data_IF_381002038185
#
_entry.id   IF_381002038185
#
_cell.length_a   1.000
_cell.length_b   1.000
_cell.length_c   1.000
_cell.angle_alpha   90.00
_cell.angle_beta   90.00
_cell.angle_gamma   90.00
#
_symmetry.space_group_name_H-M   'P 1'
#
loop_
_entity.id
_entity.type
_entity.pdbx_description
1 polymer ?
#
# COMPACT_ATOMS: atom_id res chain seq x y z
N UNK A 1 -22.48 -10.89 14.61
CA UNK A 1 -23.34 -10.22 13.83
C UNK A 1 -22.46 -9.33 13.39
N UNK A 2 -22.51 -8.97 11.89
CA UNK A 2 -20.95 -8.63 11.37
C UNK A 2 -21.52 -7.43 10.88
N UNK A 3 -20.84 -6.05 11.40
CA UNK A 3 -21.39 -4.54 11.08
C UNK A 3 -21.74 -4.14 9.89
N UNK A 4 -22.50 -3.93 9.31
CA UNK A 4 -22.57 -3.14 8.02
C UNK A 4 -21.89 -2.31 7.66
N UNK A 5 -21.75 -2.58 6.33
CA UNK A 5 -20.71 -1.52 5.68
C UNK A 5 -21.12 0.42 5.44
N UNK A 6 -22.08 0.11 5.67
CA UNK A 6 -22.51 1.90 5.94
C UNK A 6 -22.14 2.19 7.20
N UNK A 7 -22.42 1.21 8.93
CA UNK A 7 -22.04 1.23 10.08
C UNK A 7 -20.36 2.02 10.21
N UNK A 8 -19.38 1.00 9.55
CA UNK A 8 -17.94 0.83 9.05
C UNK A 8 -17.57 2.51 8.66
N UNK A 9 -18.07 2.69 7.62
CA UNK A 9 -18.03 4.18 7.14
C UNK A 9 -18.60 5.53 7.77
N UNK A 10 -19.30 5.38 8.54
CA UNK A 10 -19.62 6.38 10.17
C UNK A 10 -18.84 6.32 10.91
N UNK A 11 -18.34 5.49 11.61
CA UNK A 11 -17.25 4.94 12.75
C UNK A 11 -16.18 5.68 12.07
N UNK A 12 -15.41 5.39 10.85
CA UNK A 12 -14.43 5.82 10.04
C UNK A 12 -14.53 7.94 9.85
N UNK A 13 -15.27 8.00 9.65
CA UNK A 13 -15.68 9.42 9.43
C UNK A 13 -15.60 10.10 10.81
N UNK A 14 -16.08 9.28 12.00
CA UNK A 14 -16.16 10.22 13.65
C UNK A 14 -14.92 10.27 13.77
N UNK A 15 -14.21 9.11 13.75
CA UNK A 15 -12.94 8.92 14.08
C UNK A 15 -11.98 10.51 13.68
N UNK A 16 -11.88 10.50 12.75
CA UNK A 16 -11.22 11.62 11.74
C UNK A 16 -11.85 12.96 12.49
N UNK A 17 -12.53 13.46 13.11
CA UNK A 17 -13.15 14.10 13.67
C UNK A 17 -12.69 14.24 15.24
N UNK A 18 -12.14 13.23 15.75
CA UNK A 18 -11.38 13.56 17.27
C UNK A 18 -10.29 13.86 17.42
N UNK A 19 -9.43 13.86 15.72
CA UNK A 19 -8.26 14.07 15.78
C UNK A 19 -7.18 15.59 15.96
N UNK A 20 -8.53 16.63 15.68
CA UNK A 20 -8.72 18.11 16.19
C UNK A 20 -8.95 18.81 17.42
N UNK A 21 -8.97 18.18 18.07
CA UNK A 21 -8.74 19.69 19.46
C UNK A 21 -7.53 18.82 20.34
N UNK A 22 -6.30 19.55 19.78
CA UNK A 22 -4.68 19.84 21.15
C UNK A 22 -4.38 21.33 20.72
N UNK A 23 -5.32 22.39 21.38
CA UNK A 23 -4.41 23.81 21.99
C UNK A 23 -3.11 23.94 21.43
N UNK A 24 -2.77 24.93 20.95
CA UNK A 24 -1.69 25.32 20.81
C UNK A 24 -0.75 26.06 19.25
N UNK A 25 -1.09 27.70 19.89
CA UNK A 25 -0.59 28.15 18.66
C UNK A 25 1.28 28.54 18.66
N UNK A 26 1.63 28.14 17.50
CA UNK A 26 2.61 29.20 16.56
C UNK A 26 3.80 28.63 15.71
N UNK A 27 4.22 29.44 15.20
CA UNK A 27 4.28 29.18 13.56
C UNK A 27 5.26 28.82 12.92
N UNK A 28 5.00 28.88 11.71
CA UNK A 28 5.95 28.49 10.68
C UNK A 28 7.42 28.62 10.59
N UNK A 29 8.39 26.77 10.67
CA UNK A 29 9.55 26.99 9.76
C UNK A 29 9.43 25.82 8.84
N UNK A 30 10.32 26.05 7.74
CA UNK A 30 10.36 25.28 6.48
C UNK A 30 11.31 24.31 7.12
N UNK A 31 11.46 23.19 6.26
CA UNK A 31 12.51 22.22 6.62
C UNK A 31 13.66 22.43 5.48
N UNK A 32 14.59 21.61 6.69
CA UNK A 32 16.07 22.50 6.07
C UNK A 32 16.45 21.81 4.43
N UNK A 33 17.04 22.20 3.74
CA UNK A 33 17.35 21.80 2.49
C UNK A 33 18.79 20.69 2.44
N UNK A 34 18.79 20.15 2.14
CA UNK A 34 19.83 19.19 2.02
C UNK A 34 20.84 19.37 0.67
N UNK A 35 21.92 19.72 1.04
CA UNK A 35 22.73 19.88 -0.02
C UNK A 35 23.51 18.83 0.38
N UNK A 36 23.86 17.85 -0.89
CA UNK A 36 24.78 16.71 -0.91
C UNK A 36 25.72 17.65 -1.24
N UNK A 37 27.04 17.61 -0.03
CA UNK A 37 28.53 17.54 -0.75
C UNK A 37 28.82 16.40 -0.62
N UNK A 38 29.97 16.10 -2.02
CA UNK A 38 30.35 15.27 -2.05
C UNK A 38 31.56 15.68 -2.44
N UNK A 39 32.33 15.02 -0.66
CA UNK A 39 34.17 15.13 -0.37
C UNK A 39 34.47 13.75 -0.40
N UNK A 40 34.73 13.52 -2.04
CA UNK A 40 35.80 12.37 -2.31
C UNK A 40 37.02 12.89 -1.25
N UNK A 41 37.39 12.10 -0.72
CA UNK A 41 38.66 12.24 0.02
C UNK A 41 39.17 10.35 0.51
N UNK A 42 40.22 10.43 -0.71
CA UNK A 42 41.42 9.37 0.03
C UNK A 42 41.97 9.13 0.86
N UNK A 43 41.80 8.31 1.74
CA UNK A 43 43.26 8.78 2.69
C UNK A 43 44.52 8.16 2.62
N UNK A 44 45.04 9.32 2.24
CA UNK A 44 47.05 9.27 1.58
C UNK A 44 47.51 8.31 3.08
N UNK A 45 48.16 7.34 2.80
CA UNK A 45 48.92 6.53 3.69
C UNK A 45 50.55 6.93 3.86
N UNK A 46 50.52 8.02 4.21
CA UNK A 46 52.09 8.00 4.75
C UNK A 46 52.53 7.78 6.34
N UNK A 47 53.75 6.60 5.84
CA UNK A 47 53.94 5.90 6.84
C UNK A 47 55.02 7.09 7.64
N UNK A 48 54.69 7.42 8.76
CA UNK A 48 55.57 8.50 9.39
C UNK A 48 56.79 8.05 9.73
N UNK A 49 57.76 7.94 8.80
CA UNK A 49 59.14 7.09 9.27
C UNK A 49 60.09 8.52 9.69
N UNK A 50 60.00 8.09 11.33
CA UNK A 50 60.93 9.38 11.81
C UNK A 50 62.33 8.77 12.03
N UNK A 51 63.36 9.40 11.41
CA UNK A 51 64.45 8.91 11.20
C UNK A 51 65.02 9.00 12.91
N UNK A 52 65.83 8.61 13.23
CA UNK A 52 66.67 8.40 14.19
C UNK A 52 68.21 8.16 13.76
N UNK A 53 68.43 10.13 13.55
CA UNK A 53 70.12 10.45 13.56
C UNK A 53 70.81 10.22 14.97
N UNK A 54 71.47 8.72 15.15
CA UNK A 54 71.97 8.21 15.90
C UNK A 54 73.43 9.48 16.13
N UNK A 55 73.46 10.47 16.49
CA UNK A 55 74.44 11.10 17.02
C UNK A 55 75.90 10.42 18.17
N UNK A 56 76.94 9.93 17.21
CA UNK A 56 77.37 9.11 17.87
C UNK A 56 78.25 9.79 18.88
N UNK A 57 78.41 10.17 20.54
CA UNK A 57 79.09 10.50 21.23
C UNK A 57 80.00 9.46 21.92
N UNK A 58 80.93 9.47 21.53
CA UNK A 58 82.34 8.99 22.53
C UNK A 58 82.28 8.28 24.04
N UNK A 59 82.36 6.56 23.35
CA UNK A 59 82.91 5.77 24.95
C UNK A 59 83.89 6.61 25.81
N UNK A 60 83.54 6.75 26.94
CA UNK A 60 84.69 7.51 27.78
C UNK A 60 84.39 6.43 28.73
N UNK A 61 85.88 5.26 27.98
CA UNK A 61 86.25 4.09 29.42
C UNK A 61 86.72 4.93 30.88
N UNK A 62 85.80 5.16 31.41
CA UNK A 62 85.96 5.33 33.17
C UNK A 62 85.98 4.01 33.97
N UNK A 63 87.30 4.21 34.01
CA UNK A 63 87.11 3.12 35.07
C UNK A 63 86.64 2.67 35.96
N UNK A 64 85.65 1.25 36.38
CA UNK A 64 85.39 1.08 37.25
C UNK A 64 85.99 1.21 38.32
N UNK A 65 85.75 2.23 39.90
CA UNK A 65 85.89 1.38 41.24
C UNK A 65 84.85 1.46 41.70
N UNK A 66 84.48 0.04 42.14
CA UNK A 66 83.57 -0.20 43.40
C UNK A 66 83.08 0.93 44.55
N UNK A 67 82.03 1.94 44.01
CA UNK A 67 81.49 2.39 45.09
C UNK A 67 79.62 1.93 45.28
N UNK A 68 79.70 1.24 46.53
CA UNK A 68 78.65 0.65 46.61
C UNK A 68 77.89 2.40 47.39
N UNK A 69 77.42 3.57 47.08
CA UNK A 69 77.15 4.46 47.56
C UNK A 69 75.68 4.46 47.23
N UNK A 70 74.83 4.47 48.54
CA UNK A 70 73.40 4.36 48.37
C UNK A 70 72.88 5.83 48.19
N UNK A 71 72.65 5.79 46.81
CA UNK A 71 72.33 7.51 45.91
C UNK A 71 71.24 8.17 47.47
N UNK A 72 71.96 9.12 47.84
CA UNK A 72 70.96 9.78 48.78
C UNK A 72 70.36 10.91 47.69
N UNK A 73 69.19 10.44 47.12
CA UNK A 73 68.50 11.47 46.07
C UNK A 73 67.59 12.73 47.04
N UNK A 74 68.38 14.09 46.25
CA UNK A 74 67.93 15.41 46.92
C UNK A 74 66.58 14.88 46.68
N UNK A 75 65.66 15.43 48.01
CA UNK A 75 63.92 15.61 48.69
C UNK A 75 63.39 15.99 47.29
N UNK A 76 63.60 16.83 46.63
CA UNK A 76 62.55 17.54 45.60
C UNK A 76 62.55 16.54 44.00
N UNK A 77 63.58 15.93 43.87
CA UNK A 77 63.96 14.72 42.93
C UNK A 77 63.14 13.29 43.34
N UNK A 78 63.01 13.39 44.54
CA UNK A 78 61.73 12.28 44.80
C UNK A 78 60.10 12.72 44.80
N UNK A 79 60.14 13.88 45.26
CA UNK A 79 58.87 14.22 45.33
C UNK A 79 58.06 14.64 43.67
N UNK A 80 59.65 15.06 42.58
CA UNK A 80 58.45 15.33 41.59
C UNK A 80 58.63 13.67 41.06
N UNK A 81 59.40 12.75 40.98
CA UNK A 81 58.96 11.13 40.34
C UNK A 81 57.79 10.63 41.46
N UNK A 82 57.43 10.99 42.60
CA UNK A 82 56.10 10.35 43.07
C UNK A 82 54.87 11.16 42.22
N UNK A 83 55.19 12.27 41.98
CA UNK A 83 54.41 13.27 40.90
C UNK A 83 54.03 12.65 39.87
N UNK A 84 54.71 12.15 39.09
CA UNK A 84 55.20 11.93 37.54
C UNK A 84 54.44 10.51 37.95
N UNK A 85 54.68 9.62 38.54
CA UNK A 85 54.90 8.69 39.37
C UNK A 85 52.44 8.34 39.16
N UNK A 86 52.09 9.32 40.37
CA UNK A 86 50.74 9.16 40.69
C UNK A 86 50.23 9.70 39.58
N UNK A 87 50.42 10.67 38.40
CA UNK A 87 50.03 11.36 37.07
C UNK A 87 49.73 10.18 36.17
N UNK A 88 50.82 9.43 35.87
CA UNK A 88 50.86 8.30 35.25
C UNK A 88 50.06 6.84 35.31
N UNK A 89 49.77 7.09 36.33
CA UNK A 89 48.72 5.74 37.29
C UNK A 89 47.16 6.80 36.74
N UNK A 90 47.29 7.72 37.31
CA UNK A 90 45.71 8.26 37.10
C UNK A 90 45.71 8.70 34.91
N UNK A 91 46.44 8.89 34.64
CA UNK A 91 46.41 8.66 32.84
C UNK A 91 46.17 6.83 32.48
N UNK A 92 46.81 6.28 32.81
CA UNK A 92 46.57 4.74 32.85
C UNK A 92 45.20 4.33 33.13
N UNK A 93 44.71 5.29 34.28
CA UNK A 93 43.63 4.36 34.91
C UNK A 93 42.19 5.24 33.55
N UNK A 94 42.36 6.66 33.48
CA UNK A 94 41.40 6.98 32.27
C UNK A 94 41.31 6.59 30.96
N UNK A 95 42.89 5.89 30.19
CA UNK A 95 42.71 5.34 29.44
C UNK A 95 42.10 3.89 29.37
N UNK A 96 41.99 3.46 30.61
CA UNK A 96 41.97 2.18 30.64
C UNK A 96 39.78 2.17 30.59
N UNK A 97 39.91 3.19 30.74
CA UNK A 97 38.24 3.53 31.63
C UNK A 97 37.55 4.04 29.61
N UNK A 98 38.62 5.03 28.90
CA UNK A 98 38.13 5.22 28.08
C UNK A 98 38.22 4.22 26.63
N UNK A 99 39.04 3.14 26.56
CA UNK A 99 39.19 1.95 25.81
C UNK A 99 37.97 1.00 26.10
N UNK A 100 37.76 0.89 27.32
CA UNK A 100 36.81 0.05 28.38
C UNK A 100 35.00 0.28 27.33
N UNK A 101 35.22 2.23 27.52
CA UNK A 101 33.31 2.31 27.06
C UNK A 101 33.56 2.44 25.81
N UNK A 102 34.17 3.00 24.98
CA UNK A 102 34.55 2.79 23.80
C UNK A 102 33.97 1.75 23.07
N UNK A 103 34.79 0.32 23.77
CA UNK A 103 34.94 -1.09 23.37
C UNK A 103 33.41 -0.89 23.19
N UNK A 104 32.49 -0.96 24.47
CA UNK A 104 31.07 -1.23 24.63
C UNK A 104 30.30 -0.51 23.68
N UNK A 105 30.35 0.71 23.31
CA UNK A 105 29.80 1.35 22.90
C UNK A 105 29.58 1.17 21.33
N UNK A 106 31.08 0.64 20.89
CA UNK A 106 31.28 -0.06 19.22
C UNK A 106 30.44 -1.47 19.21
N UNK A 107 30.42 -2.67 20.37
CA UNK A 107 29.96 -3.53 20.59
C UNK A 107 28.33 -3.55 20.22
N UNK A 108 28.10 -2.36 21.36
CA UNK A 108 26.03 -1.71 21.23
C UNK A 108 26.06 -1.90 19.80
N UNK A 109 26.45 -0.50 19.05
CA UNK A 109 26.41 -0.31 18.30
C UNK A 109 26.27 -1.22 17.06
N UNK A 110 27.21 -1.88 16.57
CA UNK A 110 27.19 -2.99 15.96
C UNK A 110 26.23 -3.87 16.19
N UNK A 111 25.48 -4.30 17.45
CA UNK A 111 24.64 -4.87 17.32
C UNK A 111 23.20 -4.46 17.01
N UNK A 112 23.16 -2.89 17.51
CA UNK A 112 22.09 -2.08 16.82
C UNK A 112 21.62 -2.00 15.01
N UNK A 113 23.46 -2.04 14.74
CA UNK A 113 23.56 -2.37 13.24
C UNK A 113 22.53 -3.62 12.89
N UNK A 114 23.05 -4.93 13.25
CA UNK A 114 22.79 -5.91 12.94
C UNK A 114 21.31 -6.33 12.70
N UNK A 115 21.13 -5.95 13.78
CA UNK A 115 19.54 -5.81 14.27
C UNK A 115 18.22 -4.91 12.68
N UNK A 116 18.83 -3.59 12.74
CA UNK A 116 18.40 -3.57 11.92
C UNK A 116 18.72 -3.61 10.81
N UNK A 117 19.54 -4.20 10.00
CA UNK A 117 20.02 -4.75 8.78
C UNK A 117 19.04 -6.08 8.90
N UNK A 118 18.85 -7.07 9.59
CA UNK A 118 18.23 -7.85 9.70
C UNK A 118 16.34 -7.45 9.01
N UNK A 119 15.90 -6.27 10.13
CA UNK A 119 14.65 -5.78 10.18
C UNK A 119 14.33 -5.15 8.72
N UNK A 120 15.60 -4.71 8.09
CA UNK A 120 15.46 -3.76 6.49
C UNK A 120 15.05 -5.01 5.50
N UNK A 121 16.19 -6.10 6.01
CA UNK A 121 15.93 -7.26 4.70
C UNK A 121 14.39 -8.08 5.20
N UNK A 122 13.80 -8.01 6.52
CA UNK A 122 12.39 -8.60 6.55
C UNK A 122 11.42 -8.04 5.69
N UNK A 123 11.55 -6.75 5.94
CA UNK A 123 10.81 -5.63 5.43
C UNK A 123 11.19 -5.74 3.62
N UNK A 124 12.10 -5.64 3.26
CA UNK A 124 12.51 -5.45 2.16
C UNK A 124 11.62 -6.89 1.20
N UNK A 125 11.71 -8.07 1.77
CA UNK A 125 10.81 -9.21 1.40
C UNK A 125 9.44 -9.50 1.32
N UNK A 126 9.10 -8.69 2.66
CA UNK A 126 7.36 -8.25 2.95
C UNK A 126 7.03 -7.27 1.53
N UNK A 127 7.45 -6.05 1.58
CA UNK A 127 6.93 -4.86 0.26
C UNK A 127 7.44 -6.12 -0.94
N UNK A 128 8.28 -6.60 -1.17
CA UNK A 128 8.10 -7.67 -3.01
C UNK A 128 6.85 -8.81 -2.48
N UNK A 129 6.60 -9.05 -1.30
CA UNK A 129 4.88 -10.10 -1.32
C UNK A 129 3.98 -9.12 -1.65
N UNK A 130 4.17 -8.07 -1.07
CA UNK A 130 3.03 -7.05 -1.20
C UNK A 130 2.40 -6.87 -2.60
N UNK A 131 3.43 -6.41 -3.03
CA UNK A 131 4.04 -6.08 -4.18
C UNK A 131 3.49 -6.82 -5.84
N UNK A 132 3.77 -8.04 -5.25
CA UNK A 132 3.24 -9.42 -6.04
C UNK A 132 1.59 -9.51 -6.28
N UNK A 133 1.33 -9.08 -4.57
CA UNK A 133 -0.20 -9.33 -4.24
C UNK A 133 -0.95 -8.35 -5.23
N UNK A 134 -0.74 -7.22 -4.88
CA UNK A 134 -1.26 -6.17 -6.17
C UNK A 134 -1.28 -6.48 -7.27
N UNK A 135 -0.22 -6.68 -7.89
CA UNK A 135 -0.62 -6.89 -9.29
C UNK A 135 -1.12 -8.00 -9.50
N UNK A 136 -1.48 -8.95 -8.83
CA UNK A 136 -2.57 -10.40 -9.12
C UNK A 136 -3.71 -9.88 -9.06
N UNK A 137 -3.95 -9.19 -8.09
CA UNK A 137 -5.58 -7.77 -7.76
C UNK A 137 -5.42 -6.58 -8.70
N UNK A 138 -4.77 -6.28 -9.53
CA UNK A 138 -4.90 -5.55 -10.47
C UNK A 138 -4.91 -6.33 -11.69
N UNK A 139 -4.83 -7.43 -12.45
CA UNK A 139 -5.08 -8.56 -13.01
C UNK A 139 -6.27 -8.71 -13.07
N UNK A 140 -6.72 -9.29 -11.89
CA UNK A 140 -7.90 -9.62 -11.05
C UNK A 140 -8.99 -8.61 -11.75
N UNK A 141 -8.78 -7.42 -11.46
CA UNK A 141 -9.64 -5.95 -11.47
C UNK A 141 -10.19 -5.91 -13.19
N UNK A 142 -8.89 -6.52 -13.45
CA UNK A 142 -9.23 -5.91 -15.14
C UNK A 142 -9.86 -6.95 -15.75
N UNK A 143 -10.24 -8.30 -15.29
CA UNK A 143 -10.50 -9.48 -15.49
C UNK A 143 -12.20 -8.82 -15.97
N UNK A 144 -12.31 -8.89 -14.38
CA UNK A 144 -13.55 -8.81 -13.93
C UNK A 144 -14.34 -7.45 -14.55
N UNK A 145 -13.20 -6.29 -14.57
CA UNK A 145 -14.18 -5.50 -15.09
C UNK A 145 -14.45 -5.58 -16.84
N UNK A 146 -13.49 -6.66 -17.74
CA UNK A 146 -14.13 -6.99 -18.94
C UNK A 146 -15.42 -8.22 -18.79
N UNK A 147 -15.33 -8.82 -17.87
CA UNK A 147 -16.44 -9.66 -17.96
C UNK A 147 -17.88 -8.45 -17.63
N UNK A 148 -17.71 -8.03 -16.76
CA UNK A 148 -18.88 -7.03 -16.43
C UNK A 148 -19.40 -6.41 -17.86
N UNK A 149 -18.43 -5.34 -18.61
CA UNK A 149 -18.74 -4.80 -20.14
C UNK A 149 -19.45 -5.65 -20.87
N UNK A 150 -18.75 -7.13 -20.93
CA UNK A 150 -19.17 -8.18 -21.98
C UNK A 150 -21.10 -8.49 -21.62
N UNK A 151 -20.87 -8.83 -20.36
CA UNK A 151 -22.78 -9.33 -19.36
C UNK A 151 -23.68 -8.16 -20.35
N UNK A 152 -22.84 -6.68 -19.37
CA UNK A 152 -23.85 -5.55 -20.06
C UNK A 152 -23.91 -5.63 -21.24
N UNK A 153 -23.34 -5.90 -22.40
CA UNK A 153 -23.71 -5.53 -23.35
C UNK A 153 -24.13 -7.11 -23.78
N UNK A 154 -24.37 -8.30 -23.40
CA UNK A 154 -25.30 -9.00 -23.56
C UNK A 154 -26.66 -8.67 -23.45
N UNK A 155 -26.47 -8.44 -22.01
CA UNK A 155 -28.29 -7.43 -21.57
C UNK A 155 -28.34 -6.52 -22.56
N UNK A 156 -28.09 -5.58 -22.61
CA UNK A 156 -28.36 -5.09 -23.78
C UNK A 156 -28.90 -5.25 -24.89
N UNK A 157 -28.09 -6.43 -25.80
CA UNK A 157 -28.55 -7.55 -26.67
C UNK A 157 -30.10 -8.13 -26.55
N UNK A 158 -30.41 -8.50 -25.03
CA UNK A 158 -31.68 -9.15 -25.33
C UNK A 158 -32.39 -8.06 -24.38
N UNK A 159 -32.66 -7.08 -24.15
CA UNK A 159 -33.37 -6.11 -23.97
C UNK A 159 -34.26 -5.67 -25.40
N UNK A 160 -33.14 -5.68 -26.64
CA UNK A 160 -33.48 -5.17 -27.64
C UNK A 160 -34.23 -6.12 -28.71
N UNK A 161 -34.03 -7.46 -28.16
CA UNK A 161 -34.38 -8.29 -28.51
C UNK A 161 -36.41 -8.74 -27.69
N UNK A 162 -36.05 -8.48 -27.27
CA UNK A 162 -37.36 -8.68 -25.99
C UNK A 162 -38.52 -7.00 -26.77
N UNK A 163 -37.56 -6.32 -26.66
CA UNK A 163 -38.73 -5.06 -27.44
C UNK A 163 -39.01 -5.49 -28.69
N UNK A 164 -38.48 -6.03 -29.81
CA UNK A 164 -38.32 -6.72 -30.79
C UNK A 164 -39.64 -7.42 -30.90
N UNK A 165 -39.47 -8.76 -30.54
CA UNK A 165 -40.69 -9.79 -29.41
C UNK A 165 -41.95 -9.14 -29.45
N UNK A 166 -41.70 -8.35 -28.45
CA UNK A 166 -43.08 -7.38 -27.82
C UNK A 166 -43.68 -7.10 -29.32
N UNK A 167 -43.18 -5.78 -30.02
CA UNK A 167 -43.49 -5.10 -30.88
C UNK A 167 -44.40 -6.23 -31.88
N UNK A 168 -43.52 -7.24 -32.66
CA UNK A 168 -44.07 -8.72 -33.28
C UNK A 168 -45.57 -9.32 -32.65
N UNK A 169 -45.66 -9.84 -31.45
CA UNK A 169 -45.96 -10.29 -30.66
C UNK A 169 -48.04 -8.91 -30.96
N UNK A 170 -47.65 -7.73 -31.11
CA UNK A 170 -48.84 -6.72 -31.11
C UNK A 170 -49.52 -6.74 -32.35
N UNK A 171 -48.27 -6.75 -33.51
CA UNK A 171 -48.25 -6.97 -34.94
C UNK A 171 -49.08 -7.83 -35.47
N UNK A 172 -48.96 -9.17 -34.90
CA UNK A 172 -49.58 -10.63 -35.30
C UNK A 172 -50.98 -10.49 -34.66
N UNK A 173 -50.88 -9.94 -33.14
CA UNK A 173 -52.40 -9.60 -32.59
C UNK A 173 -53.00 -8.84 -33.52
N UNK A 174 -52.95 -7.73 -34.17
CA UNK A 174 -53.90 -7.07 -34.67
C UNK A 174 -53.93 -7.82 -36.42
N UNK A 175 -53.08 -8.39 -36.71
CA UNK A 175 -53.53 -9.18 -38.08
C UNK A 175 -54.46 -10.41 -37.76
N UNK A 176 -54.04 -11.24 -36.79
CA UNK A 176 -55.43 -12.52 -36.37
C UNK A 176 -56.24 -11.40 -36.37
N UNK A 177 -56.40 -10.53 -35.62
CA UNK A 177 -57.69 -10.14 -35.30
C UNK A 177 -58.49 -9.54 -36.95
N UNK A 178 -57.63 -8.68 -37.44
CA UNK A 178 -58.54 -8.12 -38.74
C UNK A 178 -58.69 -9.08 -39.63
N UNK A 179 -57.82 -10.47 -39.91
CA UNK A 179 -58.08 -11.74 -40.99
C UNK A 179 -59.13 -12.38 -40.48
N UNK A 180 -59.22 -12.62 -39.13
CA UNK A 180 -60.69 -13.00 -38.28
C UNK A 180 -61.64 -12.83 -38.57
N UNK A 181 -61.51 -10.83 -38.16
CA UNK A 181 -62.49 -10.25 -38.61
C UNK A 181 -63.62 -9.99 -40.00
N UNK A 182 -62.57 -10.08 -41.11
CA UNK A 182 -62.48 -10.20 -42.15
C UNK A 182 -63.73 -11.39 -42.96
N UNK A 183 -62.70 -12.48 -41.95
CA UNK A 183 -63.36 -13.94 -42.53
C UNK A 183 -64.65 -14.28 -41.89
N UNK A 184 -65.17 -13.87 -40.70
CA UNK A 184 -66.53 -13.77 -39.91
C UNK A 184 -67.26 -12.92 -41.28
N UNK A 185 -67.20 -11.81 -41.90
CA UNK A 185 -67.78 -10.88 -42.61
C UNK A 185 -68.03 -11.25 -43.71
N UNK A 186 -66.74 -12.72 -44.69
CA UNK A 186 -67.41 -12.96 -45.61
C UNK A 186 -68.20 -14.36 -45.38
N UNK A 187 -68.12 -14.89 -44.21
CA UNK A 187 -69.04 -15.82 -43.75
C UNK A 187 -70.41 -15.25 -43.87
N UNK A 188 -70.57 -14.76 -42.39
CA UNK A 188 -71.91 -13.58 -42.78
C UNK A 188 -72.45 -13.21 -44.19
N UNK A 189 -71.47 -12.91 -45.10
CA UNK A 189 -72.08 -12.67 -46.46
C UNK A 189 -72.62 -13.62 -47.27
N UNK A 190 -72.09 -14.79 -47.14
CA UNK A 190 -72.42 -16.07 -47.90
C UNK A 190 -73.71 -16.86 -47.17
N UNK A 191 -73.61 -16.63 -45.78
CA UNK A 191 -74.91 -17.02 -45.68
C UNK A 191 -76.30 -16.00 -45.74
N UNK A 192 -76.11 -14.73 -45.47
CA UNK A 192 -77.05 -14.00 -46.12
C UNK A 192 -77.62 -14.00 -47.79
N UNK A 193 -76.68 -14.96 -48.32
CA UNK A 193 -77.30 -15.20 -50.09
C UNK A 193 -77.59 -16.30 -50.51
N UNK A 194 -77.26 -17.24 -49.26
CA UNK A 194 -78.07 -18.91 -49.50
C UNK A 194 -79.26 -18.64 -48.39
N UNK A 195 -79.60 -17.92 -47.19
CA UNK A 195 -80.84 -17.52 -46.42
C UNK A 195 -81.06 -16.38 -46.42
N UNK A 196 -81.91 -16.11 -47.09
CA UNK A 196 -81.99 -14.67 -47.21
C UNK A 196 -83.09 -14.34 -45.79
N UNK A 197 -83.51 -15.12 -45.27
CA UNK A 197 -84.43 -15.28 -44.18
C UNK A 197 -83.87 -15.59 -42.80
N UNK A 198 -82.83 -15.62 -43.47
CA UNK A 198 -82.07 -15.75 -41.98
C UNK A 198 -81.88 -14.70 -40.78
N UNK A 199 -82.24 -14.26 -39.35
CA UNK A 199 -81.95 -13.66 -38.55
C UNK A 199 -80.45 -13.81 -38.03
N UNK A 200 -79.69 -12.58 -38.53
CA UNK A 200 -78.33 -12.76 -38.17
C UNK A 200 -77.88 -11.35 -36.89
N UNK A 201 -78.66 -10.91 -36.48
CA UNK A 201 -78.37 -9.69 -35.19
C UNK A 201 -78.26 -10.66 -34.37
N UNK A 202 -77.94 -11.67 -33.90
CA UNK A 202 -77.09 -12.37 -32.97
C UNK A 202 -75.66 -12.34 -33.37
N UNK A 203 -75.34 -12.52 -34.60
CA UNK A 203 -73.50 -12.73 -34.79
C UNK A 203 -73.10 -11.16 -34.69
N UNK A 204 -72.78 -11.20 -33.83
CA UNK A 204 -71.54 -10.12 -33.54
C UNK A 204 -70.47 -9.83 -33.24
N UNK A 205 -69.74 -9.90 -34.04
CA UNK A 205 -68.33 -9.99 -33.80
C UNK A 205 -67.72 -8.84 -32.99
N UNK A 206 -68.37 -8.13 -32.09
CA UNK A 206 -67.81 -7.02 -30.97
C UNK A 206 -67.71 -7.67 -30.22
N UNK A 207 -68.00 -8.51 -29.23
CA UNK A 207 -68.21 -9.64 -28.56
C UNK A 207 -66.59 -10.22 -28.31
N UNK A 208 -66.53 -10.26 -27.20
CA UNK A 208 -65.32 -11.24 -27.08
C UNK A 208 -65.14 -12.18 -25.95
N UNK A 209 -64.16 -13.00 -26.40
CA UNK A 209 -64.48 -14.08 -25.18
C UNK A 209 -63.53 -14.30 -24.47
N UNK A 210 -64.41 -14.36 -23.31
CA UNK A 210 -63.28 -14.08 -21.81
C UNK A 210 -64.02 -15.67 -20.75
N UNK A 211 -62.84 -16.32 -20.91
CA UNK A 211 -63.13 -17.89 -20.03
C UNK A 211 -63.67 -18.53 -20.70
N UNK A 212 -64.01 -18.45 -22.48
CA UNK A 212 -65.22 -19.37 -23.35
C UNK A 212 -66.65 -18.70 -23.20
N UNK A 213 -66.97 -17.58 -22.68
CA UNK A 213 -68.13 -17.09 -22.96
C UNK A 213 -67.89 -16.04 -23.91
N UNK A 214 -68.93 -15.68 -24.81
CA UNK A 214 -68.77 -14.17 -25.38
C UNK A 214 -69.58 -13.41 -24.20
N UNK A 215 -68.63 -12.12 -24.33
CA UNK A 215 -69.00 -11.37 -23.60
C UNK A 215 -69.15 -10.04 -24.35
N UNK A 216 -70.40 -9.00 -24.23
CA UNK A 216 -69.50 -7.42 -24.76
C UNK A 216 -68.91 -6.78 -23.51
N UNK A 217 -67.40 -6.33 -24.70
CA UNK A 217 -66.80 -5.23 -24.25
C UNK A 217 -67.52 -4.02 -24.81
N UNK A 218 -67.38 -2.73 -23.67
CA UNK A 218 -67.60 -1.72 -23.80
C UNK A 218 -66.08 -1.35 -24.20
N UNK A 219 -65.17 -0.52 -24.92
CA UNK A 219 -64.38 -0.29 -25.41
C UNK A 219 -63.38 0.66 -23.87
#
# INVERSE_FOLDING_TARGET
>A
MAMSHEDMLKRARQLKKQKTITIGASPSSPPPHIEFHEETSEPDLEPLTRKFKSRGRKIVEATSQHSTSQIQLAPHILANLHKAEASSFMLMDQFTHLSTQKSLDLEQKEQSFVLSQTENSRLAAEVIELTTQVKKKDELLVDLNNQLKALEAEKQSWNLKEKNLLNSSELLKDQIGSSLNMGFQLALDQVRVLCSDADLSPADISKSVVNGELVETDD
#
